data_IF_649499303445
#
_entry.id   IF_649499303445
#
_cell.length_a   1.000
_cell.length_b   1.000
_cell.length_c   1.000
_cell.angle_alpha   90.00
_cell.angle_beta   90.00
_cell.angle_gamma   90.00
#
_symmetry.space_group_name_H-M   'P 1'
#
loop_
_entity.id
_entity.type
_entity.pdbx_description
1 polymer ?
#
# COMPACT_ATOMS: atom_id res chain seq x y z
N UNK A 1 -20.14 -5.51 -22.00
CA UNK A 1 -19.19 -4.28 -22.00
C UNK A 1 -17.96 -4.94 -22.84
N UNK A 2 -17.70 -4.07 -24.29
CA UNK A 2 -16.34 -4.57 -24.86
C UNK A 2 -15.41 -4.57 -24.09
N UNK A 3 -14.65 -5.05 -23.76
CA UNK A 3 -13.10 -4.89 -22.94
C UNK A 3 -12.21 -3.64 -23.56
N UNK A 4 -11.54 -3.05 -22.21
CA UNK A 4 -11.00 -1.94 -22.50
C UNK A 4 -9.97 -2.43 -23.35
N UNK A 5 -9.16 -1.02 -24.53
CA UNK A 5 -8.28 -1.12 -25.34
C UNK A 5 -6.96 -1.18 -24.54
N UNK A 6 -5.96 -1.46 -24.74
CA UNK A 6 -4.49 -1.22 -23.91
C UNK A 6 -4.26 0.06 -23.14
N UNK A 7 -4.84 1.02 -24.20
CA UNK A 7 -4.05 2.50 -24.39
C UNK A 7 -5.43 3.00 -23.33
N UNK A 8 -6.80 2.88 -23.66
CA UNK A 8 -7.13 3.17 -22.91
C UNK A 8 -7.72 3.06 -21.33
N UNK A 9 -7.05 1.26 -21.42
CA UNK A 9 -6.39 1.05 -19.81
C UNK A 9 -5.44 1.58 -18.81
N UNK A 10 -4.60 1.72 -19.53
CA UNK A 10 -3.23 3.03 -18.92
C UNK A 10 -4.06 3.94 -18.67
N UNK A 11 -4.99 5.20 -19.84
CA UNK A 11 -5.35 6.44 -19.81
C UNK A 11 -5.79 6.03 -18.37
N UNK A 12 -6.59 5.45 -17.70
CA UNK A 12 -7.38 5.16 -16.56
C UNK A 12 -6.57 4.46 -15.36
N UNK A 13 -5.69 4.21 -15.76
CA UNK A 13 -4.88 3.95 -14.85
C UNK A 13 -4.32 5.19 -14.17
N UNK A 14 -3.83 5.80 -15.15
CA UNK A 14 -3.12 7.18 -14.62
C UNK A 14 -4.13 8.10 -14.33
N UNK A 15 -5.54 8.16 -14.65
CA UNK A 15 -6.61 8.74 -14.32
C UNK A 15 -6.87 8.63 -12.68
N UNK A 16 -6.65 7.65 -12.50
CA UNK A 16 -6.76 6.53 -11.16
C UNK A 16 -5.82 6.92 -10.09
N UNK A 17 -4.41 7.51 -10.35
CA UNK A 17 -3.28 7.58 -9.63
C UNK A 17 -3.25 9.37 -9.43
N UNK A 18 -3.67 10.20 -10.40
CA UNK A 18 -3.48 11.64 -10.34
C UNK A 18 -5.41 12.16 -9.51
N UNK A 19 -5.60 11.50 -9.81
CA UNK A 19 -6.81 11.63 -8.47
C UNK A 19 -6.74 11.26 -7.29
N UNK A 20 -5.57 10.02 -6.99
CA UNK A 20 -5.18 10.11 -5.37
C UNK A 20 -4.35 11.49 -5.61
N UNK A 21 -3.52 11.81 -6.13
CA UNK A 21 -2.80 12.48 -6.17
C UNK A 21 -3.05 14.44 -5.55
N UNK A 22 -4.29 14.74 -6.49
CA UNK A 22 -5.19 15.27 -6.52
C UNK A 22 -5.70 15.55 -4.63
N UNK A 23 -6.31 14.54 -4.62
CA UNK A 23 -7.53 14.43 -3.43
C UNK A 23 -6.29 14.06 -2.28
N UNK A 24 -5.05 14.04 -2.18
CA UNK A 24 -4.31 14.05 -1.10
C UNK A 24 -3.98 15.57 -0.59
N UNK A 25 -3.58 16.45 -2.29
CA UNK A 25 -3.25 17.86 -1.99
C UNK A 25 -4.55 18.69 -1.38
N UNK A 26 -5.62 18.31 -1.89
CA UNK A 26 -7.23 18.87 -1.24
C UNK A 26 -7.02 18.40 0.21
N UNK A 27 -6.62 17.41 0.76
CA UNK A 27 -6.70 17.11 1.91
C UNK A 27 -6.18 17.55 2.70
N UNK A 28 -4.84 18.06 2.23
CA UNK A 28 -4.00 18.97 3.31
C UNK A 28 -4.67 20.27 3.39
N UNK A 29 -5.30 21.42 2.46
CA UNK A 29 -5.84 22.42 3.05
C UNK A 29 -6.30 23.05 4.03
N UNK A 30 -7.34 22.18 4.94
CA UNK A 30 -7.50 22.34 6.38
C UNK A 30 -6.21 22.55 7.25
N UNK A 31 -5.18 21.70 7.28
CA UNK A 31 -4.27 21.80 7.92
C UNK A 31 -3.16 23.13 7.57
N UNK A 32 -3.14 23.60 6.26
CA UNK A 32 -2.77 24.74 6.01
C UNK A 32 -3.26 26.14 6.66
N UNK A 33 -5.02 25.70 6.12
CA UNK A 33 -5.79 27.30 6.73
C UNK A 33 -5.92 27.26 8.08
N UNK A 34 -6.16 26.33 9.44
CA UNK A 34 -5.95 25.81 10.47
C UNK A 34 -5.31 25.51 11.59
N UNK A 35 -3.82 25.96 11.07
CA UNK A 35 -2.57 24.80 11.48
C UNK A 35 -2.49 23.71 11.87
N UNK A 36 -1.43 22.87 12.23
CA UNK A 36 -0.99 21.77 12.70
C UNK A 36 -2.04 21.23 14.13
N UNK A 37 -2.81 20.46 14.06
CA UNK A 37 -2.89 20.20 14.76
C UNK A 37 -3.85 18.80 15.24
N UNK A 38 -4.16 17.83 16.24
CA UNK A 38 -5.08 16.85 15.67
C UNK A 38 -5.98 17.03 15.37
N UNK A 39 -7.06 18.02 15.47
CA UNK A 39 -8.58 18.22 14.38
C UNK A 39 -8.17 18.24 13.18
N UNK A 40 -6.61 18.89 12.62
CA UNK A 40 -6.88 19.06 11.01
C UNK A 40 -6.02 17.84 10.53
N UNK A 41 -4.87 17.19 11.31
CA UNK A 41 -4.95 15.65 10.41
C UNK A 41 -6.05 14.75 10.48
N UNK A 42 -6.64 14.79 11.55
CA UNK A 42 -8.53 13.71 11.40
C UNK A 42 -8.93 14.21 10.07
N UNK A 43 -9.20 15.43 10.34
CA UNK A 43 -10.34 16.17 9.20
C UNK A 43 -9.14 15.81 7.71
N UNK A 44 -7.80 15.68 7.62
CA UNK A 44 -7.31 15.60 6.39
C UNK A 44 -7.05 14.10 6.31
N UNK A 45 -6.93 13.43 6.90
CA UNK A 45 -7.19 11.87 6.69
C UNK A 45 -8.65 11.40 6.36
N UNK A 46 -9.31 11.84 7.12
CA UNK A 46 -11.01 11.71 6.66
C UNK A 46 -11.79 12.29 5.04
N UNK A 47 -10.89 13.49 4.84
CA UNK A 47 -10.59 14.29 3.78
C UNK A 47 -10.60 13.21 2.27
N UNK A 48 -9.00 12.93 2.49
CA UNK A 48 -8.66 12.01 2.08
C UNK A 48 -9.21 10.92 1.48
N UNK A 49 -9.62 10.15 2.06
CA UNK A 49 -10.71 8.89 1.57
C UNK A 49 -11.86 9.25 1.42
N UNK A 50 -12.75 10.25 2.02
CA UNK A 50 -13.66 10.35 1.36
C UNK A 50 -13.67 11.29 -0.40
N UNK A 51 -12.85 11.72 -0.45
CA UNK A 51 -12.20 12.50 -1.73
C UNK A 51 -12.03 11.38 -3.08
N UNK A 52 -10.98 10.61 -2.57
CA UNK A 52 -10.77 9.25 -3.38
C UNK A 52 -11.70 8.32 -3.40
N UNK A 53 -13.16 7.96 -2.42
CA UNK A 53 -13.83 6.85 -2.51
C UNK A 53 -15.06 7.82 -3.47
N UNK A 54 -15.38 8.92 -3.53
CA UNK A 54 -16.11 10.03 -4.53
C UNK A 54 -15.25 9.84 -5.91
N UNK A 55 -14.26 9.53 -6.13
CA UNK A 55 -13.56 9.37 -7.58
C UNK A 55 -13.72 7.86 -7.95
N UNK A 56 -13.52 7.50 -7.03
CA UNK A 56 -13.64 5.88 -7.34
C UNK A 56 -15.03 5.26 -7.82
N UNK A 57 -16.07 5.66 -6.69
CA UNK A 57 -17.58 6.11 -7.52
C UNK A 57 -17.78 6.29 -8.47
N UNK A 58 -17.51 8.08 -9.04
CA UNK A 58 -17.66 8.38 -10.33
C UNK A 58 -17.05 7.64 -11.58
N UNK A 59 -16.08 6.97 -11.52
CA UNK A 59 -15.16 5.91 -12.33
C UNK A 59 -15.73 4.79 -12.27
N UNK A 60 -16.63 4.04 -11.59
CA UNK A 60 -16.89 3.27 -11.67
C UNK A 60 -18.41 3.38 -12.50
N UNK A 61 -18.58 4.06 -12.21
CA UNK A 61 -20.19 5.04 -13.12
C UNK A 61 -19.72 5.07 -14.22
N UNK A 62 -18.74 5.50 -14.78
CA UNK A 62 -18.29 5.99 -15.97
C UNK A 62 -17.97 4.92 -16.66
N UNK A 63 -17.38 3.90 -16.23
CA UNK A 63 -17.17 2.63 -16.84
C UNK A 63 -17.90 1.32 -16.76
N UNK A 64 -19.21 2.12 -15.97
CA UNK A 64 -20.40 0.84 -16.29
C UNK A 64 -20.27 -0.33 -15.54
N UNK A 65 -19.49 -0.26 -13.85
CA UNK A 65 -18.60 -1.43 -13.06
C UNK A 65 -19.15 -1.11 -12.00
N UNK A 66 -19.54 -1.77 -11.00
CA UNK A 66 -19.40 -1.75 -9.45
C UNK A 66 -17.93 -1.86 -9.27
N UNK A 67 -18.10 -1.12 -7.78
CA UNK A 67 -16.98 -1.33 -6.88
C UNK A 67 -16.59 -2.32 -6.17
N UNK A 68 -17.69 -3.64 -6.05
CA UNK A 68 -17.05 -5.32 -6.20
C UNK A 68 -16.17 -5.43 -7.31
N UNK A 69 -16.51 -4.98 -8.39
CA UNK A 69 -15.38 -5.57 -9.33
C UNK A 69 -14.29 -5.46 -9.13
N UNK A 70 -14.10 -3.87 -9.06
CA UNK A 70 -12.60 -3.37 -8.19
C UNK A 70 -12.74 -4.20 -6.91
N UNK A 71 -13.31 -5.02 -6.33
CA UNK A 71 -12.88 -5.11 -5.01
C UNK A 71 -12.40 -4.32 -3.73
N UNK A 72 -13.29 -3.40 -4.06
CA UNK A 72 -13.45 -2.29 -3.13
C UNK A 72 -14.39 -2.46 -1.85
N UNK A 73 -14.64 -3.39 -1.19
CA UNK A 73 -15.67 -4.09 -0.62
C UNK A 73 -15.02 -4.27 0.97
N UNK A 74 -15.88 -4.92 1.57
CA UNK A 74 -15.89 -4.82 3.24
C UNK A 74 -16.14 -6.55 3.75
N UNK A 75 -15.24 -7.47 2.83
CA UNK A 75 -15.31 -8.67 2.99
C UNK A 75 -13.96 -9.10 3.98
N UNK A 76 -14.36 -9.77 5.32
CA UNK A 76 -13.83 -10.13 6.48
C UNK A 76 -12.22 -10.58 5.60
N UNK A 77 -10.93 -10.32 6.11
CA UNK A 77 -9.88 -10.72 5.91
C UNK A 77 -9.78 -12.11 6.37
N UNK A 78 -9.04 -13.20 5.33
CA UNK A 78 -9.05 -14.69 6.15
C UNK A 78 -7.91 -14.66 7.18
N UNK A 79 -8.40 -15.79 8.25
CA UNK A 79 -7.51 -16.11 8.83
C UNK A 79 -5.95 -15.79 8.96
N UNK A 80 -5.71 -16.42 7.55
CA UNK A 80 -4.22 -16.17 6.75
C UNK A 80 -3.70 -15.17 7.27
N UNK A 81 -4.31 -14.10 6.28
CA UNK A 81 -4.09 -12.52 6.09
C UNK A 81 -4.11 -12.05 7.42
N UNK A 82 -4.94 -12.15 8.44
CA UNK A 82 -4.63 -11.40 10.16
C UNK A 82 -3.22 -11.92 10.76
N UNK A 83 -3.06 -13.15 10.29
CA UNK A 83 -1.89 -13.77 10.98
C UNK A 83 -0.54 -13.00 10.63
N UNK A 84 -0.62 -12.87 9.01
CA UNK A 84 0.16 -12.43 8.34
C UNK A 84 0.48 -10.61 8.77
N UNK A 85 -0.66 -10.23 8.78
CA UNK A 85 -0.94 -8.24 9.10
C UNK A 85 -0.20 -8.13 10.59
N UNK A 86 -0.04 -9.45 11.35
CA UNK A 86 0.24 -9.07 13.07
C UNK A 86 1.61 -9.88 12.71
N UNK A 87 1.78 -10.60 12.19
CA UNK A 87 3.31 -11.38 12.41
C UNK A 87 4.04 -10.66 11.57
N UNK A 88 4.11 -10.19 10.63
CA UNK A 88 5.05 -9.67 9.07
C UNK A 88 5.76 -8.90 9.90
N UNK A 89 5.34 -7.61 10.40
CA UNK A 89 5.91 -6.41 11.72
C UNK A 89 6.36 -6.85 12.44
N UNK A 90 5.87 -7.58 13.39
CA UNK A 90 6.52 -8.30 14.48
C UNK A 90 8.18 -8.75 14.22
N UNK A 91 7.81 -9.80 13.49
CA UNK A 91 8.90 -10.41 13.27
C UNK A 91 10.02 -9.91 12.37
N UNK A 92 9.79 -8.74 11.51
CA UNK A 92 11.01 -8.14 10.59
C UNK A 92 11.42 -7.04 11.82
N UNK A 93 10.71 -6.21 13.03
CA UNK A 93 11.33 -5.23 13.81
C UNK A 93 12.35 -5.82 14.67
N UNK A 94 11.53 -7.19 15.32
CA UNK A 94 12.42 -8.21 16.56
C UNK A 94 13.45 -8.20 15.68
N UNK A 95 13.35 -9.06 14.39
CA UNK A 95 14.74 -9.38 14.21
C UNK A 95 15.85 -7.75 14.03
N UNK A 96 15.58 -7.19 13.43
CA UNK A 96 16.44 -5.51 13.20
C UNK A 96 16.77 -5.64 14.62
N UNK A 97 16.19 -5.52 15.75
CA UNK A 97 16.25 -4.88 16.88
C UNK A 97 17.04 -5.98 17.77
N UNK A 98 17.32 -7.21 17.30
CA UNK A 98 18.30 -8.05 18.19
C UNK A 98 19.40 -7.81 17.09
N UNK A 99 19.53 -7.52 16.04
CA UNK A 99 20.99 -7.43 15.26
C UNK A 99 21.39 -5.88 15.59
N UNK A 100 20.91 -5.40 17.11
CA UNK A 100 21.53 -4.13 17.53
C UNK A 100 20.62 -2.94 17.24
N UNK A 101 19.57 -2.58 16.69
CA UNK A 101 18.69 -1.62 15.84
C UNK A 101 18.16 -0.82 17.55
N UNK A 102 18.64 0.30 17.31
CA UNK A 102 17.73 0.88 18.23
C UNK A 102 16.61 1.62 17.72
N UNK A 103 15.41 1.99 18.65
CA UNK A 103 13.88 2.02 18.46
C UNK A 103 13.79 3.05 19.28
N UNK A 104 13.42 4.20 18.88
CA UNK A 104 12.82 4.80 19.70
C UNK A 104 11.40 5.19 18.94
N UNK A 105 10.19 6.23 19.55
CA UNK A 105 8.98 6.45 19.20
C UNK A 105 8.77 7.64 18.57
N UNK A 106 7.95 7.72 17.60
CA UNK A 106 8.18 9.04 16.19
C UNK A 106 7.49 9.92 17.51
N UNK A 107 7.57 11.44 17.48
CA UNK A 107 7.22 12.43 17.61
C UNK A 107 5.65 12.77 17.48
N UNK A 108 5.55 12.30 16.30
CA UNK A 108 4.14 12.71 15.08
C UNK A 108 3.55 11.64 15.10
N UNK A 109 3.32 11.45 16.85
CA UNK A 109 2.07 9.52 17.03
C UNK A 109 0.75 10.06 15.66
N UNK A 110 0.49 11.42 15.80
CA UNK A 110 -1.23 11.51 15.38
C UNK A 110 -1.00 11.54 13.68
N UNK A 111 -0.11 12.03 12.87
CA UNK A 111 -0.17 11.85 11.67
C UNK A 111 0.29 10.09 11.10
N UNK A 112 0.87 9.66 12.17
CA UNK A 112 1.37 8.41 12.07
C UNK A 112 0.00 7.11 11.53
N UNK A 113 -0.62 7.52 12.59
CA UNK A 113 -1.58 6.37 13.00
C UNK A 113 -2.94 7.03 12.20
N UNK A 114 -3.34 8.53 11.94
CA UNK A 114 -4.19 9.25 10.74
C UNK A 114 -3.93 9.07 9.81
N UNK A 115 -2.47 9.30 9.32
CA UNK A 115 -2.50 9.67 7.97
C UNK A 115 -1.43 8.45 7.04
N UNK A 116 -0.59 8.15 8.48
CA UNK A 116 0.31 6.67 7.71
C UNK A 116 -0.10 5.17 7.77
N UNK A 117 -1.28 5.19 9.08
CA UNK A 117 -1.52 3.77 9.26
C UNK A 117 -3.40 3.70 8.23
N UNK A 118 -3.79 4.49 8.41
CA UNK A 118 -5.07 4.57 7.99
C UNK A 118 -5.49 4.83 6.75
N UNK A 119 -5.12 6.44 6.49
CA UNK A 119 -5.84 7.14 5.48
C UNK A 119 -4.90 6.87 3.84
N UNK A 120 -3.71 6.68 4.13
CA UNK A 120 -2.34 6.47 3.00
C UNK A 120 -3.04 4.86 2.64
N UNK A 121 -2.65 3.76 2.99
CA UNK A 121 -2.86 2.23 2.86
C UNK A 121 -4.84 1.98 2.46
N UNK A 122 -5.60 3.00 3.13
CA UNK A 122 -6.90 2.69 2.40
C UNK A 122 -6.92 3.43 0.97
N UNK A 123 -6.31 4.41 0.87
CA UNK A 123 -6.37 5.19 -0.64
C UNK A 123 -5.46 4.70 -1.84
N UNK A 124 -4.38 4.13 -0.73
CA UNK A 124 -3.43 3.22 -1.95
C UNK A 124 -3.86 2.35 -2.58
N UNK A 125 -4.55 1.27 -1.46
CA UNK A 125 -5.17 -0.08 -2.01
C UNK A 125 -6.48 0.40 -3.44
N UNK A 126 -7.27 1.56 -2.81
CA UNK A 126 -8.20 1.73 -3.37
C UNK A 126 -8.01 2.12 -5.06
N UNK A 127 -6.82 3.18 -4.71
CA UNK A 127 -6.00 2.78 -5.97
C UNK A 127 -5.56 1.54 -6.85
N UNK A 128 -4.40 1.15 -6.40
CA UNK A 128 -3.47 -0.05 -6.50
C UNK A 128 -3.54 -1.20 -6.93
N UNK A 129 -4.63 -1.58 -6.22
CA UNK A 129 -5.31 -2.75 -5.85
C UNK A 129 -6.78 -2.54 -6.17
N UNK A 130 -7.23 -1.96 -6.17
CA UNK A 130 -8.81 -2.06 -6.46
C UNK A 130 -8.91 -1.64 -8.12
N UNK A 131 -8.78 -0.23 -8.32
CA UNK A 131 -8.67 0.38 -9.82
C UNK A 131 -7.67 -0.13 -10.85
N UNK A 132 -6.58 0.38 -10.71
CA UNK A 132 -5.50 0.04 -11.69
C UNK A 132 -4.99 -1.58 -11.77
N UNK A 133 -5.00 -2.54 -10.93
CA UNK A 133 -4.91 -3.85 -11.10
C UNK A 133 -6.61 -4.37 -11.40
N UNK A 134 -7.28 -4.26 -11.02
CA UNK A 134 -8.06 -4.59 -11.66
C UNK A 134 -8.85 -3.99 -13.65
N UNK A 135 -8.33 -3.39 -13.76
CA UNK A 135 -7.88 -2.56 -15.33
C UNK A 135 -7.25 -3.28 -15.72
N UNK A 136 -6.20 -3.21 -15.30
CA UNK A 136 -4.86 -4.42 -16.09
C UNK A 136 -5.20 -5.58 -16.64
N UNK A 137 -6.07 -5.98 -15.57
CA UNK A 137 -6.82 -7.99 -15.69
C UNK A 137 -7.56 -7.14 -16.92
N UNK A 138 -8.06 -6.82 -17.18
CA UNK A 138 -9.20 -6.75 -18.40
C UNK A 138 -8.47 -6.82 -19.76
N UNK A 139 -7.35 -6.17 -19.57
CA UNK A 139 -6.69 -5.39 -20.88
C UNK A 139 -5.06 -6.14 -21.41
N UNK A 140 -4.85 -6.95 -19.99
CA UNK A 140 -3.26 -7.50 -19.94
C UNK A 140 -3.33 -9.09 -19.23
N UNK A 141 -2.36 -8.94 -19.26
CA UNK A 141 -1.93 -10.50 -17.98
C UNK A 141 -1.89 -10.53 -16.90
N UNK A 142 -2.73 -11.41 -16.33
CA UNK A 142 -2.88 -11.45 -14.64
C UNK A 142 -1.15 -11.28 -13.69
N UNK A 143 -0.12 -11.56 -14.80
CA UNK A 143 1.18 -11.57 -14.32
C UNK A 143 1.37 -9.75 -14.08
N UNK A 144 0.70 -9.07 -15.61
CA UNK A 144 0.89 -7.66 -15.67
C UNK A 144 0.18 -7.20 -14.51
N UNK A 145 -0.81 -7.41 -14.38
CA UNK A 145 -1.78 -6.87 -13.49
C UNK A 145 -1.28 -6.91 -12.12
N UNK A 146 -0.30 -7.85 -11.93
CA UNK A 146 0.05 -7.70 -10.08
C UNK A 146 1.27 -6.94 -10.31
N UNK A 147 2.11 -7.43 -11.18
CA UNK A 147 3.38 -6.89 -11.00
C UNK A 147 3.60 -5.01 -11.61
N UNK A 148 2.37 -4.25 -12.60
CA UNK A 148 2.27 -3.53 -12.64
C UNK A 148 2.06 -2.23 -11.54
N UNK A 149 1.06 -2.36 -11.33
CA UNK A 149 0.78 -1.37 -10.22
C UNK A 149 1.52 -1.52 -8.98
N UNK A 150 2.26 -2.91 -9.03
CA UNK A 150 3.34 -3.06 -7.61
C UNK A 150 4.71 -2.53 -8.00
N UNK A 151 5.21 -2.62 -8.80
CA UNK A 151 6.83 -1.80 -9.79
C UNK A 151 6.48 -0.11 -9.42
N UNK A 152 5.16 0.12 -10.48
CA UNK A 152 4.69 1.66 -10.35
C UNK A 152 4.62 2.19 -8.69
N UNK A 153 4.06 1.44 -7.81
CA UNK A 153 4.06 1.70 -6.45
C UNK A 153 5.35 1.53 -5.54
N UNK A 154 6.48 0.89 -5.95
CA UNK A 154 7.67 0.94 -5.67
C UNK A 154 8.39 2.37 -6.20
N UNK A 155 8.41 2.66 -7.63
CA UNK A 155 8.16 4.04 -8.30
C UNK A 155 8.26 5.47 -7.59
N UNK A 156 6.65 5.11 -7.11
CA UNK A 156 5.73 6.31 -6.89
C UNK A 156 7.15 6.98 -5.33
N UNK A 157 7.05 5.86 -4.38
CA UNK A 157 7.74 6.25 -3.28
C UNK A 157 9.16 6.79 -3.42
N UNK A 158 10.10 7.12 -4.49
CA UNK A 158 11.15 7.25 -4.53
C UNK A 158 11.04 9.11 -4.57
N UNK A 159 9.78 9.97 -4.85
CA UNK A 159 9.28 11.09 -4.78
C UNK A 159 9.30 11.55 -3.17
N UNK A 160 8.99 10.52 -2.14
CA UNK A 160 9.25 10.65 -1.07
C UNK A 160 10.58 11.49 -1.08
N UNK A 161 11.77 11.48 -0.99
CA UNK A 161 12.71 12.12 -0.42
C UNK A 161 14.16 11.45 -1.31
N UNK A 162 15.00 12.47 -1.38
CA UNK A 162 16.15 11.97 -1.90
C UNK A 162 16.81 10.56 -1.38
N UNK A 163 17.14 9.66 -1.56
CA UNK A 163 17.54 8.69 -1.54
C UNK A 163 19.02 8.31 -2.26
N UNK A 164 20.23 7.69 -1.73
CA UNK A 164 21.31 7.16 -2.31
C UNK A 164 20.98 5.81 -3.21
N UNK A 165 21.42 5.67 -4.81
CA UNK A 165 21.16 4.40 -5.50
C UNK A 165 20.95 2.95 -4.99
N UNK A 166 22.18 2.88 -4.11
CA UNK A 166 21.64 1.92 -3.21
C UNK A 166 20.18 1.70 -2.63
N UNK A 167 19.54 3.20 -1.72
CA UNK A 167 18.31 2.59 -0.94
C UNK A 167 17.41 2.74 -2.44
N UNK A 168 17.71 3.18 -3.39
CA UNK A 168 16.55 3.30 -4.42
C UNK A 168 16.17 2.01 -5.01
N UNK A 169 17.42 1.16 -4.92
CA UNK A 169 16.98 -0.15 -5.33
C UNK A 169 16.75 -0.95 -4.64
N UNK A 170 16.79 -0.75 -3.19
CA UNK A 170 16.35 -1.59 -2.46
C UNK A 170 14.74 -1.00 -2.29
N UNK A 171 14.38 0.03 -2.47
CA UNK A 171 12.50 0.46 -2.22
C UNK A 171 12.39 0.15 -3.43
N UNK A 172 13.17 -0.32 -4.71
CA UNK A 172 12.19 -0.76 -5.92
C UNK A 172 11.98 -2.30 -5.82
N UNK A 173 12.93 -3.01 -4.89
CA UNK A 173 12.34 -4.35 -4.97
C UNK A 173 11.68 -4.25 -4.10
N UNK A 174 11.80 -4.09 -2.62
CA UNK A 174 10.93 -4.12 -1.26
C UNK A 174 9.40 -4.10 -1.53
N UNK A 175 9.67 -2.50 -2.51
CA UNK A 175 8.21 -1.79 -2.92
C UNK A 175 7.45 -2.74 -3.58
N UNK A 176 8.17 -3.15 -4.90
CA UNK A 176 7.43 -4.40 -5.63
C UNK A 176 7.22 -5.29 -4.58
N UNK A 177 7.79 -6.24 -3.84
CA UNK A 177 8.29 -7.14 -3.59
C UNK A 177 6.44 -6.62 -1.92
N UNK A 178 6.62 -6.02 -1.50
CA UNK A 178 5.13 -5.73 -0.64
C UNK A 178 4.27 -5.31 -1.82
N UNK A 179 4.08 -4.89 -3.08
CA UNK A 179 3.16 -4.21 -3.40
C UNK A 179 2.92 -5.57 -4.20
N UNK A 180 3.29 -7.24 -4.45
CA UNK A 180 3.03 -8.11 -5.49
C UNK A 180 2.16 -8.80 -3.90
N UNK A 181 2.53 -8.55 -2.57
CA UNK A 181 1.52 -9.47 -1.45
C UNK A 181 0.65 -8.48 -1.34
N UNK A 182 -0.01 -7.31 -1.58
CA UNK A 182 -0.77 -6.77 -1.52
C UNK A 182 -1.94 -7.01 -2.62
N UNK A 183 -1.54 -7.50 -3.92
CA UNK A 183 -1.82 -7.94 -4.64
C UNK A 183 -2.67 -9.36 -4.83
N UNK A 184 -1.75 -10.09 -4.05
CA UNK A 184 -2.35 -11.55 -3.58
C UNK A 184 -3.34 -11.88 -2.77
N UNK A 185 -2.98 -10.98 -1.43
CA UNK A 185 -4.34 -10.61 -0.66
C UNK A 185 -5.29 -10.12 -0.90
N UNK A 186 -5.24 -9.36 -2.15
CA UNK A 186 -6.71 -8.47 -2.18
C UNK A 186 -7.23 -9.60 -3.12
N UNK A 187 -5.95 -10.72 -4.21
CA UNK A 187 -7.16 -11.42 -5.43
C UNK A 187 -7.44 -12.75 -4.89
N UNK A 188 -6.44 -12.85 -3.31
CA UNK A 188 -7.29 -14.41 -2.75
C UNK A 188 -8.31 -13.94 -2.08
N UNK A 189 -8.38 -12.89 -1.41
CA UNK A 189 -10.14 -12.87 -0.87
C UNK A 189 -11.19 -12.17 -1.41
N UNK A 190 -10.43 -11.98 -2.61
CA UNK A 190 -11.75 -10.95 -3.53
C UNK A 190 -12.09 -9.42 -3.03
N UNK A 191 -10.99 -9.17 -1.95
CA UNK A 191 -11.67 -8.19 -1.37
C UNK A 191 -10.23 -6.87 -0.98
N UNK A 192 -9.87 -5.38 -1.18
CA UNK A 192 -8.85 -4.69 -0.86
C UNK A 192 -8.73 -4.48 1.00
N UNK A 193 -9.85 -5.14 1.31
CA UNK A 193 -9.87 -4.77 2.77
C UNK A 193 -8.60 -5.54 3.74
N UNK A 194 -8.34 -7.41 2.95
CA UNK A 194 -6.81 -7.84 3.35
C UNK A 194 -5.51 -7.44 2.99
N UNK A 195 -5.86 -6.68 2.02
CA UNK A 195 -4.17 -5.78 1.85
C UNK A 195 -4.42 -4.30 2.55
N UNK A 196 -5.49 -3.69 2.62
CA UNK A 196 -5.49 -2.70 3.81
C UNK A 196 -5.08 -2.77 5.26
N UNK A 197 -5.50 -4.56 5.72
CA UNK A 197 -5.41 -4.62 7.25
C UNK A 197 -3.99 -5.24 7.25
N UNK A 198 -3.09 -5.71 6.44
CA UNK A 198 -1.82 -5.81 6.28
C UNK A 198 -0.73 -4.59 6.19
N UNK A 199 -1.03 -3.97 4.94
CA UNK A 199 -0.52 -2.17 4.62
C UNK A 199 -0.24 -1.50 5.98
N UNK A 200 -1.71 -1.27 6.83
CA UNK A 200 -2.04 -0.11 7.65
C UNK A 200 -1.39 -0.95 9.14
N UNK A 201 -1.05 -2.23 9.46
CA UNK A 201 -0.37 -2.90 10.48
C UNK A 201 0.46 -2.36 10.44
N UNK A 202 1.83 -3.07 9.11
CA UNK A 202 3.19 -2.57 8.34
C UNK A 202 2.94 -1.02 8.72
N UNK A 203 2.55 0.00 8.17
CA UNK A 203 2.47 1.12 8.58
C UNK A 203 2.74 1.80 9.78
N UNK A 204 1.59 1.38 10.44
CA UNK A 204 1.71 1.43 11.77
C UNK A 204 2.37 1.31 12.61
N UNK A 205 3.18 0.31 12.59
CA UNK A 205 4.83 -0.23 13.21
C UNK A 205 5.60 -0.11 12.73
N UNK A 206 6.26 0.69 11.64
CA UNK A 206 7.11 1.07 10.76
C UNK A 206 7.38 2.25 11.27
N UNK A 207 6.11 3.34 11.14
CA UNK A 207 6.26 4.92 11.59
C UNK A 207 6.16 5.17 12.84
N UNK A 208 5.63 4.34 14.10
CA UNK A 208 5.72 4.53 15.09
C UNK A 208 6.64 4.05 15.85
N UNK A 209 7.62 3.18 15.20
CA UNK A 209 8.50 2.20 15.55
C UNK A 209 10.06 2.28 14.66
N UNK A 210 10.60 3.96 15.41
CA UNK A 210 11.86 4.60 14.51
C UNK A 210 12.95 3.65 14.83
N UNK A 211 13.81 3.39 13.88
CA UNK A 211 15.09 2.69 14.09
C UNK A 211 16.18 3.74 13.66
N UNK A 212 16.69 4.19 14.48
CA UNK A 212 17.97 5.24 14.15
C UNK A 212 19.09 4.32 13.64
N UNK A 213 19.13 3.66 12.59
CA UNK A 213 20.37 3.21 11.60
C UNK A 213 19.66 3.47 10.05
N UNK A 214 20.52 3.86 9.79
CA UNK A 214 20.72 4.14 8.28
C UNK A 214 21.98 3.13 7.28
N UNK A 215 22.14 2.32 7.77
CA UNK A 215 22.95 1.38 7.52
C UNK A 215 22.13 0.59 6.09
N UNK A 216 22.55 0.24 4.85
CA UNK A 216 21.60 -0.70 4.60
C UNK A 216 20.92 -2.02 4.57
N UNK A 217 21.79 -2.43 5.59
CA UNK A 217 20.85 -3.40 6.29
C UNK A 217 19.43 -3.23 7.00
N UNK A 218 19.23 -1.59 7.40
CA UNK A 218 18.06 -1.55 8.24
C UNK A 218 17.42 -0.47 6.62
N UNK A 219 18.19 -0.47 5.62
CA UNK A 219 16.78 0.34 4.73
C UNK A 219 17.41 1.63 4.28
N UNK A 220 18.91 2.06 4.25
CA UNK A 220 19.66 3.13 4.46
C UNK A 220 18.94 4.36 4.78
N UNK A 221 18.18 5.31 3.71
CA UNK A 221 17.88 6.64 4.16
C UNK A 221 16.54 6.56 4.37
N UNK A 222 15.49 5.65 3.86
CA UNK A 222 14.35 5.22 3.69
C UNK A 222 13.94 4.79 4.97
N UNK A 223 14.62 3.44 5.40
CA UNK A 223 14.05 2.92 6.74
C UNK A 223 13.70 1.49 6.53
N UNK A 224 13.37 0.86 7.35
CA UNK A 224 13.30 -0.49 7.46
C UNK A 224 12.61 -1.00 6.81
N UNK A 225 11.37 -0.84 6.29
CA UNK A 225 10.40 -0.88 5.47
C UNK A 225 11.37 -1.59 3.85
N UNK A 226 12.39 -1.04 3.61
CA UNK A 226 13.09 -1.48 2.48
C UNK A 226 14.22 -2.38 3.09
N UNK A 227 14.45 -2.49 3.81
CA UNK A 227 15.70 -3.27 4.04
C UNK A 227 15.64 -4.76 3.37
N UNK A 228 17.01 -5.83 3.48
CA UNK A 228 16.74 -6.67 3.37
C UNK A 228 15.74 -7.96 4.02
N UNK A 229 15.91 -7.05 5.10
CA UNK A 229 15.21 -8.24 6.04
C UNK A 229 13.79 -7.92 5.76
N UNK A 230 13.13 -6.85 5.82
CA UNK A 230 12.06 -7.18 5.28
C UNK A 230 11.52 -7.46 4.05
N UNK A 231 12.53 -7.14 2.99
CA UNK A 231 12.41 -7.78 1.72
C UNK A 231 12.58 -9.22 1.88
N UNK A 232 13.08 -9.92 2.34
CA UNK A 232 13.00 -11.22 2.68
C UNK A 232 11.73 -12.25 2.84
N UNK A 233 11.31 -11.73 4.23
CA UNK A 233 9.64 -11.49 4.72
C UNK A 233 8.86 -11.22 3.87
N UNK A 234 8.70 -10.18 2.92
CA UNK A 234 7.84 -10.44 1.85
C UNK A 234 7.84 -11.36 0.93
N UNK A 235 9.03 -11.96 0.54
CA UNK A 235 9.18 -13.06 -0.53
C UNK A 235 8.63 -14.12 -0.06
N UNK A 236 8.90 -14.25 1.57
CA UNK A 236 8.60 -15.61 2.01
C UNK A 236 6.67 -15.64 2.22
N UNK A 237 6.31 -14.72 2.57
CA UNK A 237 5.02 -14.77 2.84
C UNK A 237 3.98 -14.88 1.17
N UNK A 238 5.00 -14.65 0.18
CA UNK A 238 4.34 -13.94 -0.94
C UNK A 238 4.54 -15.64 -1.49
N UNK A 239 5.60 -16.57 -0.85
CA UNK A 239 5.51 -17.74 -1.54
C UNK A 239 4.56 -18.94 -0.58
N UNK A 240 4.33 -18.58 0.85
CA UNK A 240 3.45 -19.37 2.15
C UNK A 240 1.86 -19.26 1.39
N UNK A 241 1.71 -18.07 0.56
CA UNK A 241 0.13 -17.51 0.59
C UNK A 241 0.22 -18.33 -0.84
N UNK A 242 1.21 -18.26 -1.83
CA UNK A 242 0.92 -18.82 -3.16
C UNK A 242 0.73 -20.54 -2.47
N UNK A 243 1.73 -21.57 -1.93
CA UNK A 243 1.30 -22.56 -1.32
C UNK A 243 0.19 -22.81 -0.48
N UNK A 244 -0.62 -21.93 0.21
CA UNK A 244 -1.59 -22.25 0.93
C UNK A 244 -2.98 -21.86 -0.01
N UNK A 245 -2.88 -21.41 -0.66
CA UNK A 245 -3.99 -21.44 -2.07
C UNK A 245 -4.21 -22.34 -2.96
N UNK A 246 -2.95 -22.81 -3.20
CA UNK A 246 -3.28 -23.89 -4.19
C UNK A 246 -3.91 -25.16 -3.33
N UNK A 247 -3.10 -24.92 -2.18
CA UNK A 247 -3.62 -26.63 -1.42
C UNK A 247 -5.38 -26.20 -1.26
N UNK A 248 -6.17 -25.13 -1.26
CA UNK A 248 -7.10 -24.96 -1.15
C UNK A 248 -8.20 -25.28 -2.39
N UNK A 249 -7.49 -25.27 -3.57
CA UNK A 249 -7.99 -25.39 -4.75
C UNK A 249 -8.16 -26.31 -5.79
N UNK A 250 -7.18 -27.82 -4.82
CA UNK A 250 -6.86 -28.94 -4.57
C UNK A 250 -8.14 -29.93 -4.09
#
# INVERSE_FOLDING_TARGET
MKPLTKLTCIGFCTLAFGAMMTSGLIAFLPQLALGDNIVTTVLMAGLYIFLYYLFAKWLSRRLGMSLIQFRITLVKPSQFWIVVAIFLPLTVLLVLYLLGGKVTLTDDLVNSIFMGAIAAPIVEEMCFRGIMMHLLEQSFSRKVAILGPSVFFGLVHLLNGSVSSLTALQLLIAGTLVGSLFSLATLQTGSILSSILVHSLWNLSTSILLFDNQTSLFGGEYGVDVSPIASLAYLIVILLSMIAHRKKAS
#
